data_IF_536998537303
#
_entry.id   IF_536998537303
#
_cell.length_a   1.000
_cell.length_b   1.000
_cell.length_c   1.000
_cell.angle_alpha   90.00
_cell.angle_beta   90.00
_cell.angle_gamma   90.00
#
_symmetry.space_group_name_H-M   'P 1'
#
loop_
_entity.id
_entity.type
_entity.pdbx_description
1 polymer ?
#
# COMPACT_ATOMS: atom_id res chain seq x y z
N UNK A 1 3.51 4.74 -27.35
CA UNK A 1 4.30 5.49 -26.43
C UNK A 1 4.88 4.42 -24.55
N UNK A 2 5.93 4.07 -25.16
CA UNK A 2 6.51 3.04 -24.57
C UNK A 2 7.77 2.65 -23.58
N UNK A 3 8.38 4.08 -23.34
CA UNK A 3 9.31 4.30 -22.43
C UNK A 3 9.17 4.04 -21.25
N UNK A 4 8.06 5.20 -20.54
CA UNK A 4 7.61 4.89 -18.96
C UNK A 4 8.22 3.30 -18.31
N UNK A 5 7.76 2.11 -18.94
CA UNK A 5 7.71 0.84 -18.19
C UNK A 5 9.02 0.52 -18.21
N UNK A 6 9.85 0.88 -19.18
CA UNK A 6 11.48 0.34 -19.13
C UNK A 6 12.69 1.25 -18.21
N UNK A 7 11.79 2.32 -17.59
CA UNK A 7 11.84 3.16 -16.76
C UNK A 7 11.43 3.35 -15.95
N UNK A 8 10.75 2.78 -15.13
CA UNK A 8 10.17 2.58 -14.07
C UNK A 8 11.10 1.22 -13.48
N UNK A 9 10.92 -0.18 -14.37
CA UNK A 9 11.95 -0.85 -14.03
C UNK A 9 13.18 -0.57 -13.47
N UNK A 10 13.59 0.24 -14.61
CA UNK A 10 15.56 0.78 -14.09
C UNK A 10 15.41 1.34 -12.78
N UNK A 11 14.08 1.84 -12.65
CA UNK A 11 14.50 2.49 -11.29
C UNK A 11 14.11 1.68 -9.64
N UNK A 12 13.17 0.59 -10.48
CA UNK A 12 13.11 0.04 -9.55
C UNK A 12 14.61 -0.76 -9.12
N UNK A 13 15.43 -1.33 -10.02
CA UNK A 13 16.50 -1.95 -9.91
C UNK A 13 17.74 -0.66 -9.19
N UNK A 14 17.83 0.42 -9.11
CA UNK A 14 18.09 1.00 -8.94
C UNK A 14 17.29 1.25 -7.26
N UNK A 15 16.46 1.29 -6.54
CA UNK A 15 15.82 1.27 -5.43
C UNK A 15 16.27 0.24 -4.57
N UNK A 16 15.93 -0.84 -5.24
CA UNK A 16 16.43 -2.61 -4.66
C UNK A 16 18.20 -2.59 -4.40
N UNK A 17 19.12 -1.88 -5.28
CA UNK A 17 20.36 -1.61 -5.05
C UNK A 17 21.37 -0.78 -4.24
N UNK A 18 20.24 0.52 -3.49
CA UNK A 18 19.79 1.15 -2.69
C UNK A 18 20.79 1.04 -1.21
N UNK A 19 21.50 1.04 -0.45
CA UNK A 19 21.90 1.03 0.37
C UNK A 19 21.31 1.60 1.87
N UNK A 20 19.74 1.36 2.01
CA UNK A 20 19.33 2.19 2.98
C UNK A 20 19.82 2.09 4.59
N UNK A 21 20.31 0.80 4.85
CA UNK A 21 20.84 0.49 6.00
C UNK A 21 22.39 0.87 6.61
N UNK A 22 22.89 1.60 5.34
CA UNK A 22 24.21 2.18 5.56
C UNK A 22 24.11 3.70 5.96
N UNK A 23 22.74 4.52 4.69
CA UNK A 23 22.52 6.00 4.96
C UNK A 23 22.39 6.73 6.38
N UNK A 24 23.03 7.02 7.27
CA UNK A 24 22.98 7.61 8.76
C UNK A 24 21.32 8.61 8.43
N UNK A 25 21.29 9.45 7.49
CA UNK A 25 20.31 10.57 7.29
C UNK A 25 18.87 9.91 7.04
N UNK A 26 18.84 9.07 5.89
CA UNK A 26 17.57 8.24 5.72
C UNK A 26 17.25 7.69 7.60
N UNK A 27 18.10 7.04 8.34
CA UNK A 27 17.73 6.24 9.39
C UNK A 27 17.48 7.38 10.62
N UNK A 28 18.18 8.70 10.36
CA UNK A 28 17.79 9.77 11.21
C UNK A 28 16.36 9.87 10.71
N UNK A 29 15.86 10.25 9.99
CA UNK A 29 14.55 10.50 9.30
C UNK A 29 13.57 9.27 9.68
N UNK A 30 14.01 8.33 9.16
CA UNK A 30 12.81 6.93 9.80
C UNK A 30 12.77 6.84 11.57
N UNK A 31 13.77 7.34 12.37
CA UNK A 31 13.28 7.32 13.79
C UNK A 31 12.44 8.66 14.07
N UNK A 32 12.83 9.56 13.57
CA UNK A 32 11.66 10.61 14.03
C UNK A 32 10.32 10.61 13.28
N UNK A 33 9.95 10.05 12.54
CA UNK A 33 8.72 9.50 11.88
C UNK A 33 8.59 8.18 12.54
N UNK A 34 8.78 7.53 12.82
CA UNK A 34 8.44 6.10 13.51
C UNK A 34 8.16 6.13 15.22
N UNK A 35 9.00 7.38 15.56
CA UNK A 35 8.74 8.18 17.11
C UNK A 35 7.59 9.12 17.17
N UNK A 36 7.29 9.56 16.23
CA UNK A 36 5.81 10.59 15.90
C UNK A 36 4.65 9.69 15.29
N UNK A 37 4.87 8.77 14.86
CA UNK A 37 3.61 7.52 14.65
C UNK A 37 2.73 6.59 15.85
N UNK A 38 1.64 7.15 15.93
CA UNK A 38 1.37 6.15 16.62
C UNK A 38 1.56 4.27 16.76
N UNK A 39 1.14 3.29 17.43
CA UNK A 39 1.53 2.10 17.85
C UNK A 39 0.73 1.33 16.74
N UNK A 40 -0.25 1.83 16.50
CA UNK A 40 -1.64 1.13 15.83
C UNK A 40 -0.92 1.61 14.14
N UNK A 41 -0.10 1.86 13.66
CA UNK A 41 0.57 1.81 11.90
C UNK A 41 1.79 0.73 11.37
N UNK A 42 1.47 -0.36 11.22
CA UNK A 42 2.38 -0.99 10.76
C UNK A 42 3.69 -0.07 10.44
N UNK A 43 4.56 -0.31 11.19
CA UNK A 43 5.76 -0.47 11.17
C UNK A 43 6.57 -0.23 9.81
N UNK A 44 6.65 -1.69 9.22
CA UNK A 44 6.53 -2.26 7.70
C UNK A 44 6.00 -1.24 6.46
N UNK A 45 4.69 -0.50 6.90
CA UNK A 45 4.20 0.23 6.17
C UNK A 45 4.99 1.75 5.95
N UNK A 46 5.15 2.21 7.40
CA UNK A 46 6.03 3.32 7.63
C UNK A 46 7.12 3.30 6.89
N UNK A 47 8.24 2.19 7.32
CA UNK A 47 9.62 1.85 6.66
C UNK A 47 9.49 1.83 5.20
N UNK A 48 8.66 0.87 4.36
CA UNK A 48 8.64 1.05 2.29
C UNK A 48 8.25 2.45 2.24
N UNK A 49 7.21 3.10 2.98
CA UNK A 49 6.85 4.36 2.45
C UNK A 49 7.78 5.81 2.50
N UNK A 50 8.68 5.62 4.06
CA UNK A 50 9.91 6.83 3.85
C UNK A 50 10.56 6.14 2.93
N UNK A 51 11.19 4.74 2.37
CA UNK A 51 11.90 4.27 1.76
C UNK A 51 12.09 4.94 0.30
N UNK A 52 10.50 4.79 0.14
CA UNK A 52 10.17 5.32 -1.33
C UNK A 52 10.28 6.93 -1.63
N UNK A 53 9.70 7.67 -0.62
CA UNK A 53 9.44 9.33 -0.71
C UNK A 53 11.42 9.63 -0.32
N UNK A 54 11.80 9.10 0.64
CA UNK A 54 13.24 9.32 0.28
C UNK A 54 13.96 9.30 -0.92
N UNK A 55 14.42 7.67 -1.81
CA UNK A 55 14.40 7.47 -3.11
C UNK A 55 14.27 8.58 -4.20
N UNK A 56 13.12 8.70 -3.85
CA UNK A 56 12.24 9.41 -5.04
C UNK A 56 13.04 11.36 -4.64
N UNK A 57 12.82 11.69 -3.56
CA UNK A 57 13.46 13.10 -3.27
C UNK A 57 15.04 12.82 -3.58
N UNK A 58 16.04 11.75 -3.54
CA UNK A 58 17.48 11.61 -4.52
C UNK A 58 17.26 11.68 -5.34
N UNK A 59 16.61 10.87 -6.27
CA UNK A 59 16.59 10.41 -7.83
C UNK A 59 15.53 11.92 -8.53
N UNK A 60 14.88 12.11 -8.00
CA UNK A 60 14.34 13.44 -9.07
C UNK A 60 13.01 12.41 -9.25
N UNK A 61 13.05 11.22 -8.72
CA UNK A 61 11.52 10.15 -9.19
C UNK A 61 10.89 10.00 -8.76
N UNK A 62 10.06 9.69 -9.49
CA UNK A 62 7.95 9.60 -8.89
C UNK A 62 7.70 8.40 -9.09
N UNK A 63 8.40 7.08 -8.09
CA UNK A 63 7.87 5.60 -7.76
C UNK A 63 6.69 5.54 -6.68
N UNK A 64 5.88 5.03 -6.73
CA UNK A 64 5.15 4.63 -6.62
C UNK A 64 5.00 3.56 -5.29
N UNK A 65 4.07 3.49 -4.40
CA UNK A 65 3.83 2.15 -3.75
C UNK A 65 3.48 1.21 -4.24
N UNK A 66 2.38 1.39 -4.67
CA UNK A 66 2.00 0.23 -6.06
C UNK A 66 2.75 -0.24 -6.73
N UNK A 67 3.87 0.11 -7.22
CA UNK A 67 4.87 -0.19 -8.36
C UNK A 67 6.40 -1.11 -7.35
N UNK A 68 6.34 -0.56 -6.07
CA UNK A 68 7.46 -1.13 -5.33
C UNK A 68 6.85 -2.68 -4.37
N UNK A 69 5.38 -2.49 -4.58
CA UNK A 69 4.83 -3.48 -4.15
C UNK A 69 4.53 -4.97 -4.76
N UNK A 70 4.38 -4.18 -6.52
CA UNK A 70 4.02 -5.10 -7.41
C UNK A 70 5.78 -5.60 -8.01
N UNK A 71 7.21 -4.92 -7.73
CA UNK A 71 7.55 -5.64 -7.84
C UNK A 71 8.43 -6.53 -6.59
N UNK A 72 8.00 -6.22 -5.39
CA UNK A 72 8.33 -7.42 -4.07
C UNK A 72 7.34 -8.43 -4.73
N UNK A 73 6.32 -8.69 -5.09
CA UNK A 73 5.17 -9.24 -5.07
C UNK A 73 5.15 -10.08 -6.29
N UNK A 74 5.85 -9.65 -7.49
CA UNK A 74 6.78 -10.45 -8.66
C UNK A 74 8.01 -11.28 -7.94
N UNK A 75 7.85 -12.81 -7.75
CA UNK A 75 8.80 -13.08 -7.24
C UNK A 75 9.88 -13.52 -8.62
N UNK A 76 10.73 -12.72 -8.31
CA UNK A 76 12.61 -13.20 -9.43
C UNK A 76 12.50 -15.15 -9.09
N UNK A 77 12.24 -15.47 -9.53
CA UNK A 77 12.89 -16.74 -9.73
C UNK A 77 14.07 -16.65 -10.13
N UNK A 78 15.44 -16.60 -9.32
CA UNK A 78 16.07 -17.35 -9.59
C UNK A 78 17.48 -16.70 -8.43
N UNK A 79 18.17 -17.69 -7.73
CA UNK A 79 19.35 -17.77 -7.01
C UNK A 79 19.87 -16.31 -6.03
N UNK A 80 19.66 -16.91 -4.71
CA UNK A 80 20.77 -16.76 -4.03
C UNK A 80 20.13 -17.97 -2.83
N UNK A 81 21.51 -19.15 -2.29
CA UNK A 81 20.63 -19.73 -1.72
C UNK A 81 21.82 -20.00 -0.46
N UNK A 82 20.95 -19.39 0.81
CA UNK A 82 21.05 -19.68 2.14
C UNK A 82 19.87 -20.64 2.88
N UNK A 83 19.77 -21.85 2.16
CA UNK A 83 18.58 -22.41 3.06
C UNK A 83 19.26 -22.82 4.63
N UNK A 84 19.13 -22.01 5.64
CA UNK A 84 19.46 -22.05 7.27
C UNK A 84 18.54 -23.39 7.18
N UNK A 85 19.12 -24.12 7.76
CA UNK A 85 18.43 -25.59 8.07
C UNK A 85 18.17 -25.56 8.92
N UNK A 86 16.60 -25.98 9.58
CA UNK A 86 16.67 -26.42 11.22
C UNK A 86 14.54 -27.75 11.02
N UNK A 87 15.47 -28.50 10.31
CA UNK A 87 14.80 -30.23 10.87
C UNK A 87 13.31 -30.62 11.12
N UNK A 88 13.30 -31.23 10.04
CA UNK A 88 12.31 -32.43 10.07
C UNK A 88 12.62 -33.40 10.57
N UNK A 89 11.69 -33.60 12.09
CA UNK A 89 11.29 -34.94 12.12
C UNK A 89 9.81 -34.86 12.93
N UNK A 90 8.91 -35.68 12.06
CA UNK A 90 8.75 -37.27 12.03
C UNK A 90 7.70 -37.82 13.28
N UNK A 91 6.64 -38.38 13.54
CA UNK A 91 5.76 -38.48 12.14
C UNK A 91 4.29 -38.50 12.61
N UNK A 92 3.00 -39.62 11.90
CA UNK A 92 2.77 -40.56 11.17
C UNK A 92 1.38 -40.98 10.24
N UNK A 93 1.45 -41.84 9.47
CA UNK A 93 0.28 -43.10 9.14
C UNK A 93 -0.94 -42.03 8.28
N UNK A 94 -1.16 -42.96 7.36
CA UNK A 94 -2.65 -43.47 6.90
C UNK A 94 -4.06 -42.87 6.48
N UNK A 95 -3.87 -42.34 5.15
CA UNK A 95 -5.10 -43.01 4.13
C UNK A 95 -6.49 -42.37 4.37
N UNK A 96 -7.45 -41.83 3.61
CA UNK A 96 -8.87 -40.83 3.65
C UNK A 96 -10.00 -41.89 3.62
N UNK A 97 -11.21 -41.59 3.05
CA UNK A 97 -11.47 -40.34 2.91
C UNK A 97 -13.38 -40.00 3.63
N UNK A 98 -13.54 -38.68 3.70
CA UNK A 98 -14.77 -38.35 4.18
C UNK A 98 -14.89 -36.60 4.08
N UNK A 99 -15.98 -36.80 3.39
CA UNK A 99 -16.85 -35.42 2.99
C UNK A 99 -17.35 -34.56 3.92
N UNK A 100 -17.23 -33.23 4.52
CA UNK A 100 -17.91 -33.03 5.17
C UNK A 100 -17.93 -31.52 4.79
N UNK A 101 -19.02 -30.70 4.50
CA UNK A 101 -18.93 -29.32 4.22
C UNK A 101 -19.24 -28.29 5.46
N UNK A 102 -19.15 -27.27 4.98
CA UNK A 102 -19.26 -25.74 5.90
C UNK A 102 -18.21 -25.53 6.77
N UNK A 103 -17.77 -24.09 6.34
CA UNK A 103 -17.39 -23.19 6.93
C UNK A 103 -16.92 -22.87 8.46
N UNK A 104 -15.64 -22.59 7.97
CA UNK A 104 -14.84 -21.50 8.23
C UNK A 104 -13.60 -20.64 8.19
N UNK A 105 -13.33 -19.59 7.42
CA UNK A 105 -12.82 -18.76 7.85
C UNK A 105 -11.36 -18.68 7.87
N UNK A 106 -10.69 -18.09 6.56
CA UNK A 106 -9.25 -18.16 6.57
C UNK A 106 -9.22 -16.75 5.90
N UNK A 107 -8.52 -15.94 6.53
CA UNK A 107 -8.14 -14.44 5.35
C UNK A 107 -7.01 -14.78 4.96
N UNK A 108 -6.40 -15.65 3.93
CA UNK A 108 -5.92 -16.15 2.94
C UNK A 108 -5.87 -15.27 1.64
N UNK A 109 -5.44 -14.00 1.22
CA UNK A 109 -5.55 -13.61 0.48
C UNK A 109 -5.09 -14.14 -1.38
N UNK A 110 -5.91 -15.24 -1.90
CA UNK A 110 -5.35 -15.67 -2.64
C UNK A 110 -4.97 -15.13 -3.78
N UNK A 111 -3.92 -15.06 -3.99
CA UNK A 111 -3.68 -14.48 -5.38
C UNK A 111 -3.32 -15.49 -6.45
N UNK A 112 -4.86 -14.69 -7.37
CA UNK A 112 -5.29 -15.12 -8.37
C UNK A 112 -4.77 -15.21 -9.52
N UNK A 113 -4.27 -15.86 -10.41
CA UNK A 113 -4.02 -15.51 -11.78
C UNK A 113 -3.90 -14.53 -12.78
N UNK A 114 -3.30 -13.68 -13.54
CA UNK A 114 -3.95 -13.13 -14.51
C UNK A 114 -5.20 -13.65 -15.63
N UNK A 115 -4.68 -15.07 -15.62
CA UNK A 115 -5.50 -15.46 -17.16
C UNK A 115 -7.08 -15.97 -15.56
N UNK A 116 -7.15 -16.25 -14.99
CA UNK A 116 -8.17 -16.98 -13.93
C UNK A 116 -9.09 -15.46 -13.59
N UNK A 117 -8.39 -14.61 -13.62
CA UNK A 117 -8.78 -12.73 -13.25
C UNK A 117 -9.76 -12.54 -14.20
N UNK A 118 -9.18 -12.23 -15.48
CA UNK A 118 -9.36 -12.18 -17.09
C UNK A 118 -11.13 -13.66 -17.15
N UNK A 119 -11.11 -14.21 -16.86
CA UNK A 119 -12.40 -15.41 -16.66
C UNK A 119 -12.99 -15.03 -15.90
N UNK A 120 -12.84 -14.96 -14.51
CA UNK A 120 -13.73 -14.35 -13.40
C UNK A 120 -14.20 -13.07 -13.86
N UNK A 121 -13.78 -12.63 -14.86
CA UNK A 121 -14.57 -10.62 -15.40
C UNK A 121 -15.13 -11.17 -16.75
N UNK A 122 -14.94 -11.90 -17.20
CA UNK A 122 -15.15 -12.44 -18.84
C UNK A 122 -16.97 -13.54 -18.47
N UNK A 123 -16.84 -13.97 -17.00
CA UNK A 123 -17.94 -14.72 -16.58
C UNK A 123 -18.94 -13.84 -16.10
N UNK A 124 -18.66 -12.77 -15.62
CA UNK A 124 -19.54 -11.90 -14.82
C UNK A 124 -19.42 -11.89 -13.16
N UNK A 125 -18.66 -12.85 -12.66
CA UNK A 125 -18.16 -13.40 -11.33
C UNK A 125 -17.37 -12.51 -10.86
N UNK A 126 -17.55 -10.74 -10.35
CA UNK A 126 -16.43 -10.03 -9.88
C UNK A 126 -16.36 -10.56 -8.66
N UNK A 127 -17.31 -10.46 -7.97
CA UNK A 127 -17.78 -11.06 -6.63
C UNK A 127 -16.45 -11.63 -5.59
N UNK A 128 -16.11 -12.69 -6.36
CA UNK A 128 -15.18 -13.85 -6.44
C UNK A 128 -13.41 -13.26 -6.76
N UNK A 129 -13.70 -11.95 -7.25
CA UNK A 129 -11.68 -11.15 -6.94
C UNK A 129 -11.46 -10.99 -6.26
N UNK A 130 -10.47 -11.20 -5.88
CA UNK A 130 -9.77 -10.62 -4.67
C UNK A 130 -9.33 -9.16 -4.34
N UNK A 131 -10.03 -8.61 -3.20
CA UNK A 131 -10.34 -7.28 -2.61
C UNK A 131 -11.39 -6.46 -3.69
N UNK A 132 -12.30 -7.04 -4.28
CA UNK A 132 -13.15 -6.33 -4.44
C UNK A 132 -14.23 -6.02 -3.17
N UNK A 133 -14.04 -4.33 -3.29
CA UNK A 133 -14.87 -3.99 -1.75
C UNK A 133 -16.13 -3.41 -2.23
N UNK A 134 -17.41 -4.38 -1.95
CA UNK A 134 -18.47 -3.74 -1.82
C UNK A 134 -19.54 -1.84 -1.65
N UNK A 135 -18.92 -1.50 -2.23
CA UNK A 135 -19.00 0.13 -1.79
C UNK A 135 -20.94 0.33 -1.82
N UNK A 136 -21.65 0.70 -0.73
CA UNK A 136 -22.98 0.61 -0.04
C UNK A 136 -23.19 1.61 -1.21
N UNK A 137 -24.27 1.78 -2.11
CA UNK A 137 -24.96 2.58 -2.86
C UNK A 137 -25.45 3.70 -2.21
N UNK A 138 -25.34 4.17 -0.70
CA UNK A 138 -26.30 4.86 -0.15
C UNK A 138 -25.46 6.33 -0.73
N UNK A 139 -26.42 6.95 -0.94
CA UNK A 139 -26.03 8.82 -0.98
C UNK A 139 -25.95 9.32 0.08
N UNK A 140 -24.83 10.03 0.47
CA UNK A 140 -24.77 10.46 1.97
C UNK A 140 -26.09 11.79 2.32
N UNK A 141 -26.88 11.07 2.86
CA UNK A 141 -28.53 11.95 2.62
C UNK A 141 -27.98 12.99 3.84
N UNK A 142 -26.73 13.04 4.86
CA UNK A 142 -26.56 14.20 5.72
C UNK A 142 -26.54 15.39 5.06
N UNK A 143 -27.09 16.19 5.46
CA UNK A 143 -27.82 17.88 5.29
C UNK A 143 -25.96 18.70 5.12
N UNK A 144 -26.23 19.53 4.21
CA UNK A 144 -24.64 19.89 4.13
C UNK A 144 -24.08 20.80 5.13
N UNK A 145 -23.13 20.99 5.70
CA UNK A 145 -22.82 22.07 7.08
C UNK A 145 -23.24 23.17 6.41
N UNK A 146 -23.80 23.90 6.90
CA UNK A 146 -24.19 25.34 6.52
C UNK A 146 -23.22 26.25 7.79
N UNK A 147 -22.14 27.02 6.86
CA UNK A 147 -21.41 28.11 7.55
C UNK A 147 -22.19 29.11 8.42
N UNK A 148 -22.09 29.00 9.88
CA UNK A 148 -22.86 29.84 11.22
C UNK A 148 -21.63 30.89 11.38
N UNK A 149 -20.62 30.85 10.19
CA UNK A 149 -19.27 32.17 10.80
C UNK A 149 -19.89 33.69 10.49
N UNK A 150 -20.23 34.19 11.76
CA UNK A 150 -20.12 36.02 11.06
C UNK A 150 -19.65 36.22 10.27
N UNK A 151 -20.08 37.17 9.10
CA UNK A 151 -18.90 37.71 8.04
C UNK A 151 -18.36 39.20 9.00
N UNK A 152 -17.24 38.21 8.88
CA UNK A 152 -15.67 39.18 9.19
C UNK A 152 -16.21 40.90 8.29
N UNK A 153 -16.50 41.72 9.12
CA UNK A 153 -15.98 42.92 8.11
C UNK A 153 -14.25 43.03 7.78
N UNK A 154 -14.62 44.18 6.79
CA UNK A 154 -13.23 44.09 5.86
C UNK A 154 -12.28 45.25 6.68
N UNK A 155 -11.23 45.28 6.72
CA UNK A 155 -10.56 46.30 7.66
C UNK A 155 -11.00 47.80 6.72
N UNK A 156 -11.27 47.75 5.66
CA UNK A 156 -12.02 49.06 4.65
C UNK A 156 -12.98 49.16 5.68
N UNK A 157 -14.05 48.96 6.25
CA UNK A 157 -15.14 48.80 6.41
C UNK A 157 -15.14 50.14 7.71
N UNK A 158 -13.91 50.44 8.27
CA UNK A 158 -13.83 50.68 9.77
C UNK A 158 -13.49 52.34 9.18
N UNK A 159 -12.86 52.82 8.52
CA UNK A 159 -12.10 53.69 7.97
C UNK A 159 -12.84 54.91 7.40
N UNK A 160 -14.22 54.78 7.60
CA UNK A 160 -15.13 55.47 6.76
C UNK A 160 -16.42 56.10 7.16
N UNK A 161 -15.64 56.27 8.58
CA UNK A 161 -17.22 56.85 9.54
C UNK A 161 -16.10 58.17 10.69
N UNK A 162 -15.28 58.82 10.50
CA UNK A 162 -14.47 59.90 11.09
C UNK A 162 -14.44 61.13 9.82
N UNK A 163 -15.13 61.83 9.69
CA UNK A 163 -15.34 63.20 8.85
C UNK A 163 -16.72 63.56 9.24
N UNK A 164 -16.82 65.11 9.54
CA UNK A 164 -17.48 65.98 9.82
C UNK A 164 -18.06 65.69 11.23
#
# INVERSE_FOLDING_TARGET
MSSSNSDIHSQLLRYASYPFGSDATFKQGLADIISRSSADVDRNEIERKAKIFYFNRISGNSLTIEEVRAYEETPSIDMDGVATSRELMQADSADPPLETEASSQAEATEVLTLAQIKELIETGRTDQLPNNKTIPGGLNEAPHSKSVAPSMKKPWEHAARDDH
#
